data_IF_447979365112
#
_entry.id   IF_447979365112
#
_cell.length_a   1.000
_cell.length_b   1.000
_cell.length_c   1.000
_cell.angle_alpha   90.00
_cell.angle_beta   90.00
_cell.angle_gamma   90.00
#
_symmetry.space_group_name_H-M   'P 1'
#
loop_
_entity.id
_entity.type
_entity.pdbx_description
1 polymer ?
#
# COMPACT_ATOMS: atom_id res chain seq x y z
N UNK A 1 1.27 10.34 12.08
CA UNK A 1 2.62 10.08 11.40
C UNK A 1 2.81 10.17 10.02
N UNK A 2 3.67 11.00 9.49
CA UNK A 2 3.71 10.99 8.07
C UNK A 2 5.04 9.98 7.51
N UNK A 3 3.83 9.39 6.36
CA UNK A 3 4.99 8.23 5.39
C UNK A 3 5.24 8.70 4.19
N UNK A 4 6.01 8.13 4.03
CA UNK A 4 7.19 8.59 2.63
C UNK A 4 6.69 7.54 1.27
N UNK A 5 6.87 8.05 -0.06
CA UNK A 5 7.15 6.94 -0.81
C UNK A 5 8.41 6.72 -0.84
N UNK A 6 8.38 5.23 -1.02
CA UNK A 6 9.76 4.51 -1.40
C UNK A 6 10.35 4.38 -2.74
N UNK A 7 11.11 4.31 -3.13
CA UNK A 7 11.58 4.68 -4.75
C UNK A 7 11.32 3.48 -5.35
N UNK A 8 10.49 2.28 -5.21
CA UNK A 8 9.89 1.18 -5.53
C UNK A 8 8.34 1.58 -5.87
N UNK A 9 8.39 0.97 -7.03
CA UNK A 9 7.00 1.07 -7.98
C UNK A 9 7.04 0.01 -8.17
N UNK A 10 5.52 -1.25 -8.91
CA UNK A 10 5.72 -2.08 -9.44
C UNK A 10 4.02 -1.95 -10.71
N UNK A 11 4.22 -2.46 -11.62
CA UNK A 11 2.96 -2.19 -12.27
C UNK A 11 1.91 -4.18 -12.16
N UNK A 12 1.12 -4.23 -12.58
CA UNK A 12 0.85 -5.28 -13.28
C UNK A 12 0.89 -5.53 -14.89
N UNK A 13 2.09 -7.00 -15.16
CA UNK A 13 2.19 -7.06 -16.65
C UNK A 13 0.73 -7.23 -17.54
N UNK A 14 -0.20 -7.76 -17.21
CA UNK A 14 -1.31 -8.64 -17.44
C UNK A 14 -2.71 -7.28 -17.78
N UNK A 15 -2.72 -7.11 -19.33
CA UNK A 15 -4.33 -6.17 -19.14
C UNK A 15 -5.25 -6.40 -18.69
N UNK A 16 -5.40 -7.40 -18.49
CA UNK A 16 -6.68 -8.18 -17.68
C UNK A 16 -6.19 -9.09 -16.27
N UNK A 17 -6.24 -8.56 -15.49
CA UNK A 17 -6.30 -9.11 -13.85
C UNK A 17 -7.25 -10.17 -13.62
N UNK A 18 -6.74 -11.15 -13.17
CA UNK A 18 -7.56 -12.68 -12.40
C UNK A 18 -7.42 -12.39 -11.34
N UNK A 19 -8.82 -12.29 -10.11
CA UNK A 19 -8.27 -12.10 -8.94
C UNK A 19 -8.36 -13.81 -8.74
N UNK A 20 -8.39 -15.10 -9.01
CA UNK A 20 -8.23 -16.44 -8.63
C UNK A 20 -6.93 -16.80 -9.70
N UNK A 21 -5.75 -16.01 -10.11
CA UNK A 21 -4.65 -16.14 -10.25
C UNK A 21 -3.67 -15.18 -9.90
N UNK A 22 -2.75 -15.74 -9.45
CA UNK A 22 -1.67 -15.06 -9.05
C UNK A 22 -0.70 -13.85 -10.59
N UNK A 23 -1.05 -13.03 -10.17
CA UNK A 23 -1.24 -11.84 -11.45
C UNK A 23 0.49 -11.36 -11.13
N UNK A 24 1.30 -11.53 -12.07
CA UNK A 24 2.74 -11.21 -12.27
C UNK A 24 2.73 -9.36 -11.76
N UNK A 25 3.79 -9.25 -11.39
CA UNK A 25 4.07 -7.40 -11.66
C UNK A 25 5.29 -7.52 -11.60
N UNK A 26 5.58 -6.18 -12.53
CA UNK A 26 7.05 -6.03 -13.01
C UNK A 26 7.38 -4.46 -11.91
N UNK A 27 8.34 -4.66 -11.31
CA UNK A 27 8.99 -3.58 -10.11
C UNK A 27 10.03 -2.61 -11.03
N UNK A 28 9.81 -1.53 -10.77
CA UNK A 28 11.08 -0.37 -11.33
C UNK A 28 11.10 0.86 -10.14
N UNK A 29 12.18 1.19 -10.64
CA UNK A 29 12.00 2.13 -9.67
C UNK A 29 12.24 4.19 -10.02
N UNK A 30 12.05 4.71 -9.07
CA UNK A 30 11.67 6.23 -9.60
C UNK A 30 13.13 6.72 -9.61
N UNK A 31 13.23 7.17 -11.10
CA UNK A 31 14.26 7.87 -11.02
C UNK A 31 14.72 9.53 -10.26
N UNK A 32 16.04 9.48 -9.88
CA UNK A 32 16.66 10.97 -9.37
C UNK A 32 15.04 12.33 -9.99
N UNK A 33 14.71 12.52 -11.18
CA UNK A 33 14.15 13.33 -11.94
C UNK A 33 12.43 13.17 -11.48
N UNK A 34 12.00 12.26 -11.20
CA UNK A 34 10.82 11.42 -10.74
C UNK A 34 10.55 10.96 -11.92
N UNK A 35 9.40 10.04 -11.82
CA UNK A 35 8.13 9.36 -12.85
C UNK A 35 6.85 9.87 -12.82
N UNK A 36 6.34 10.01 -13.80
CA UNK A 36 5.51 10.38 -14.23
C UNK A 36 4.19 8.78 -14.05
N UNK A 37 3.18 9.11 -13.10
CA UNK A 37 2.02 8.27 -13.11
C UNK A 37 0.92 9.16 -14.35
N UNK A 38 0.35 7.88 -15.21
CA UNK A 38 -0.73 8.01 -15.95
C UNK A 38 -1.99 7.67 -15.60
N UNK A 39 -3.13 8.05 -15.69
CA UNK A 39 -4.65 7.58 -15.14
C UNK A 39 -4.90 6.71 -16.11
N UNK A 40 -5.71 5.82 -15.53
CA UNK A 40 -6.09 4.24 -16.23
C UNK A 40 -5.33 3.20 -15.81
N UNK A 41 -4.07 3.06 -14.94
CA UNK A 41 -3.50 2.46 -14.24
C UNK A 41 -3.28 2.29 -12.88
N UNK A 42 -2.91 1.36 -11.84
CA UNK A 42 -2.97 1.21 -11.04
C UNK A 42 -1.21 1.19 -10.46
N UNK A 43 -0.93 2.02 -9.96
CA UNK A 43 0.63 1.70 -9.50
C UNK A 43 0.81 1.00 -8.25
N UNK A 44 1.49 -0.12 -7.56
CA UNK A 44 1.55 -0.38 -6.82
C UNK A 44 2.95 -0.03 -5.94
N UNK A 45 2.87 0.81 -5.14
CA UNK A 45 3.99 1.86 -4.19
C UNK A 45 4.32 1.49 -3.34
N UNK A 46 5.01 1.90 -2.53
CA UNK A 46 5.42 1.12 -0.70
C UNK A 46 6.27 2.38 0.05
N UNK A 47 5.51 2.15 1.47
CA UNK A 47 5.79 3.20 2.49
C UNK A 47 7.76 3.39 2.69
N UNK A 48 8.00 4.07 2.51
CA UNK A 48 9.56 4.19 3.15
C UNK A 48 9.90 3.46 4.50
N UNK A 49 8.77 3.83 5.68
CA UNK A 49 8.71 3.96 6.69
C UNK A 49 8.20 1.95 7.14
N UNK A 50 9.00 1.76 7.83
CA UNK A 50 8.41 -0.15 8.57
C UNK A 50 7.80 0.28 9.80
N UNK A 51 6.45 0.47 9.85
CA UNK A 51 5.71 0.34 10.79
C UNK A 51 5.01 -0.78 11.84
N UNK A 52 4.76 -0.91 13.08
CA UNK A 52 4.60 -2.21 13.79
C UNK A 52 3.21 -1.32 14.51
N UNK A 53 2.23 -2.31 15.01
CA UNK A 53 1.64 -1.99 15.62
C UNK A 53 1.02 -3.50 16.81
N UNK A 54 0.69 -3.50 17.89
CA UNK A 54 0.42 -4.47 18.62
C UNK A 54 -0.81 -4.18 19.47
N UNK A 55 -1.52 -3.20 19.70
CA UNK A 55 -2.51 -2.56 20.56
C UNK A 55 -3.28 -1.61 19.92
N UNK A 56 -3.15 -0.88 18.57
CA UNK A 56 -3.64 0.12 17.82
C UNK A 56 -3.64 -0.36 16.90
N UNK A 57 -5.26 -0.22 16.21
CA UNK A 57 -5.46 -0.16 14.70
C UNK A 57 -5.15 0.90 13.93
N UNK A 58 -4.18 0.41 13.48
CA UNK A 58 -3.41 1.44 11.92
C UNK A 58 -4.67 2.04 10.94
N UNK A 59 -4.74 3.48 10.55
CA UNK A 59 -5.01 3.65 8.96
C UNK A 59 -4.23 4.27 8.61
N UNK A 60 -4.13 4.16 7.16
CA UNK A 60 -3.63 4.45 6.25
C UNK A 60 -4.61 5.81 5.41
N UNK A 61 -4.06 7.43 5.45
CA UNK A 61 -4.40 7.97 4.83
C UNK A 61 -3.74 8.62 4.01
N UNK A 62 -4.27 8.82 3.11
CA UNK A 62 -4.10 10.62 2.19
C UNK A 62 -3.71 11.79 3.05
N UNK A 63 -2.56 12.33 2.17
CA UNK A 63 -2.55 13.73 2.61
C UNK A 63 -3.29 14.63 1.73
N UNK A 64 -3.89 16.19 2.60
CA UNK A 64 -4.66 17.18 1.75
C UNK A 64 -3.68 17.63 0.60
N UNK A 65 -2.73 17.51 0.71
CA UNK A 65 -1.53 18.43 -0.68
C UNK A 65 -1.28 16.81 -1.49
N UNK A 66 -1.63 15.87 -1.58
CA UNK A 66 -1.43 15.02 -2.59
C UNK A 66 -2.13 14.64 -3.56
N UNK A 67 -3.82 14.48 -2.40
CA UNK A 67 -5.54 14.45 -2.70
C UNK A 67 -5.48 15.44 -3.96
N UNK A 68 -4.87 17.16 -3.60
CA UNK A 68 -5.40 18.39 -4.48
C UNK A 68 -4.40 17.94 -5.86
N UNK A 69 -3.51 17.04 -5.89
CA UNK A 69 -2.42 16.60 -7.11
C UNK A 69 -3.17 15.41 -7.60
N UNK A 70 -4.65 14.97 -7.17
CA UNK A 70 -5.14 14.05 -7.88
C UNK A 70 -4.80 12.16 -7.74
N UNK A 71 -4.14 12.68 -6.58
CA UNK A 71 -3.43 11.46 -6.64
C UNK A 71 -4.17 10.47 -5.05
N UNK A 72 -4.45 9.65 -5.38
CA UNK A 72 -5.29 8.15 -4.34
C UNK A 72 -4.16 7.32 -4.39
N UNK A 73 -3.79 7.12 -3.11
CA UNK A 73 -3.01 5.86 -2.39
C UNK A 73 -3.77 4.76 -2.02
N UNK A 74 -4.81 4.33 -2.22
CA UNK A 74 -5.90 3.55 -1.55
C UNK A 74 -6.96 3.61 -2.30
N UNK A 75 -7.64 2.57 -2.55
CA UNK A 75 -8.62 2.69 -3.54
C UNK A 75 -10.07 2.12 -2.34
N UNK A 76 -9.87 1.60 -0.99
CA UNK A 76 -10.59 1.64 -0.39
C UNK A 76 -10.25 0.52 1.22
N UNK A 77 -8.98 0.13 1.31
CA UNK A 77 -8.26 -0.52 2.43
C UNK A 77 -7.43 0.21 3.33
N UNK A 78 -7.56 1.38 3.54
CA UNK A 78 -6.63 2.21 4.13
C UNK A 78 -6.36 1.63 5.83
N UNK A 79 -7.52 0.66 6.25
CA UNK A 79 -7.33 0.01 7.31
C UNK A 79 -6.26 -0.95 7.47
N UNK A 80 -5.74 -0.67 8.49
CA UNK A 80 -4.88 -1.97 8.86
C UNK A 80 -5.46 -2.86 10.15
N UNK A 81 -4.93 -4.48 10.42
CA UNK A 81 -5.26 -4.99 11.33
C UNK A 81 -4.19 -4.57 12.25
N UNK A 82 -4.60 -4.93 13.73
CA UNK A 82 -3.34 -4.81 15.04
C UNK A 82 -2.85 -5.87 14.59
N UNK A 83 -1.55 -6.26 15.21
CA UNK A 83 -0.67 -6.91 14.87
C UNK A 83 -0.13 -6.79 13.30
N UNK A 84 -0.17 -6.04 12.36
CA UNK A 84 0.60 -5.61 11.26
C UNK A 84 1.89 -4.99 11.46
N UNK A 85 2.64 -5.68 11.02
CA UNK A 85 4.25 -5.18 10.62
C UNK A 85 4.70 -5.46 10.25
N UNK A 86 4.45 -4.19 8.80
CA UNK A 86 5.66 -4.10 7.47
C UNK A 86 5.50 -2.57 6.94
N UNK A 87 6.22 -2.49 5.85
CA UNK A 87 5.99 -1.96 4.97
C UNK A 87 4.53 -1.81 4.24
N UNK A 88 3.96 -0.73 4.22
CA UNK A 88 2.15 -0.52 3.41
C UNK A 88 2.78 -0.57 1.91
N UNK A 89 1.81 -1.42 1.00
CA UNK A 89 2.12 -1.28 -0.08
C UNK A 89 0.32 -0.08 -0.33
N UNK A 90 0.64 0.49 -1.32
CA UNK A 90 -0.29 1.68 -1.53
C UNK A 90 -0.54 1.28 -3.15
N UNK A 91 -2.01 1.46 -3.14
CA UNK A 91 -2.19 1.46 -4.76
C UNK A 91 -2.66 2.86 -5.17
N UNK A 92 -1.77 2.98 -5.53
CA UNK A 92 -1.88 4.44 -6.06
C UNK A 92 -2.91 4.61 -7.82
N UNK A 93 -3.25 5.17 -7.40
CA UNK A 93 -4.40 5.74 -9.06
C UNK A 93 -4.25 7.37 -8.68
N UNK A 94 -4.47 7.78 -10.17
CA UNK A 94 -4.25 9.59 -10.55
C UNK A 94 -5.44 9.93 -11.51
N UNK A 95 -6.19 10.97 -11.37
CA UNK A 95 -6.96 11.51 -11.99
C UNK A 95 -6.63 12.30 -12.93
N UNK A 96 -4.91 12.65 -13.05
CA UNK A 96 -4.59 13.55 -13.98
C UNK A 96 -2.66 13.11 -13.81
N UNK A 97 -2.13 13.13 -15.37
CA UNK A 97 -0.59 12.99 -15.20
C UNK A 97 -0.27 13.88 -14.14
N UNK A 98 0.83 13.14 -13.11
CA UNK A 98 1.35 13.82 -12.49
C UNK A 98 3.16 13.32 -11.95
N UNK A 99 4.05 14.00 -12.04
CA UNK A 99 5.39 13.69 -11.72
C UNK A 99 5.40 13.14 -10.04
N UNK A 100 5.66 12.17 -9.79
CA UNK A 100 6.27 11.71 -8.33
C UNK A 100 7.87 11.87 -8.21
N UNK A 101 7.78 11.83 -6.55
CA UNK A 101 9.36 11.64 -6.19
C UNK A 101 9.46 10.93 -5.44
N UNK A 102 10.61 9.92 -5.57
CA UNK A 102 10.99 9.42 -4.19
C UNK A 102 10.91 9.93 -3.09
N UNK A 103 10.68 9.56 -1.99
CA UNK A 103 10.88 9.90 -0.36
C UNK A 103 10.14 11.74 -0.31
N UNK A 104 8.89 11.42 -1.70
CA UNK A 104 7.70 12.73 -1.15
C UNK A 104 7.02 12.61 0.26
N UNK A 105 6.66 12.98 0.62
CA UNK A 105 5.34 12.33 1.73
C UNK A 105 4.59 12.22 1.11
N UNK A 106 3.35 11.06 1.17
CA UNK A 106 2.64 10.28 0.09
C UNK A 106 1.10 10.05 1.03
N UNK A 107 1.57 9.85 2.34
CA UNK A 107 0.26 9.77 3.24
C UNK A 107 0.61 9.96 4.81
N UNK A 108 -0.19 9.24 5.75
CA UNK A 108 -0.03 9.46 7.08
C UNK A 108 -0.51 8.55 7.75
N UNK A 109 -0.60 8.11 8.61
CA UNK A 109 -0.84 7.04 9.81
C UNK A 109 -1.51 7.69 11.02
N UNK A 110 -2.41 7.10 10.89
CA UNK A 110 -3.77 7.32 12.45
C UNK A 110 -3.63 5.95 13.06
N UNK A 111 -3.36 6.22 14.58
CA UNK A 111 -3.70 5.00 15.41
C UNK A 111 -4.85 5.05 16.22
N UNK A 112 -5.51 4.52 16.21
CA UNK A 112 -7.08 4.15 17.10
C UNK A 112 -7.15 2.71 18.04
N UNK A 113 -7.32 3.17 19.53
CA UNK A 113 -7.43 2.30 20.17
C UNK A 113 -8.45 1.13 20.20
N UNK A 114 -8.34 0.24 20.32
CA UNK A 114 -9.07 -0.85 20.51
C UNK A 114 -9.91 -0.96 21.79
N UNK A 115 -11.07 -0.92 21.64
CA UNK A 115 -12.00 -1.06 23.03
C UNK A 115 -12.41 -2.73 22.85
N UNK A 116 -12.07 -3.42 23.68
CA UNK A 116 -12.07 -4.56 24.42
C UNK A 116 -10.79 -5.62 24.31
N UNK A 117 -10.54 -7.09 24.05
CA UNK A 117 -9.89 -7.90 23.68
C UNK A 117 -9.75 -7.79 22.29
N UNK A 118 -8.35 -8.29 21.73
CA UNK A 118 -7.87 -9.09 20.20
C UNK A 118 -8.13 -10.55 20.62
N UNK A 119 -8.69 -11.07 19.99
CA UNK A 119 -8.92 -12.49 20.48
C UNK A 119 -7.56 -12.95 18.97
N UNK A 120 -7.36 -12.80 18.14
CA UNK A 120 -5.71 -13.39 17.25
C UNK A 120 -5.68 -11.70 16.28
N UNK A 121 -4.25 -11.18 16.25
CA UNK A 121 -3.63 -10.52 15.79
C UNK A 121 -3.17 -10.66 14.62
N UNK A 122 -3.12 -10.01 13.55
CA UNK A 122 -2.44 -10.51 12.24
C UNK A 122 -1.63 -10.90 11.87
N UNK A 123 -0.50 -11.03 12.90
CA UNK A 123 0.69 -11.58 12.97
C UNK A 123 0.40 -12.94 13.32
N UNK A 124 -0.56 -13.42 14.32
CA UNK A 124 -0.89 -15.02 14.44
C UNK A 124 -1.99 -15.40 13.69
N UNK A 125 -2.48 -14.50 12.83
CA UNK A 125 -3.82 -15.36 11.82
C UNK A 125 -3.32 -15.73 11.05
N UNK A 126 -3.87 -17.65 10.71
CA UNK A 126 -3.43 -18.41 9.65
C UNK A 126 -3.90 -17.95 8.55
N UNK A 127 -4.80 -17.44 8.33
CA UNK A 127 -5.52 -16.65 7.09
C UNK A 127 -4.23 -15.41 6.24
N UNK A 128 -3.80 -14.39 7.24
CA UNK A 128 -3.07 -13.26 6.91
C UNK A 128 -2.25 -13.33 5.72
N UNK A 129 -2.26 -12.48 5.00
CA UNK A 129 -0.87 -12.66 3.23
C UNK A 129 0.10 -12.09 3.40
N UNK A 130 -0.09 -11.14 4.49
CA UNK A 130 1.11 -10.10 3.69
C UNK A 130 2.19 -9.91 5.16
N UNK A 131 2.03 -11.26 6.03
CA UNK A 131 2.62 -11.01 7.06
C UNK A 131 4.45 -11.39 6.67
N UNK A 132 5.00 -11.62 5.47
CA UNK A 132 6.21 -11.51 4.75
C UNK A 132 6.87 -10.12 4.67
N UNK A 133 7.73 -9.50 5.82
CA UNK A 133 8.49 -8.45 5.32
C UNK A 133 9.02 -8.55 3.94
N UNK A 134 8.25 -6.94 3.65
CA UNK A 134 8.75 -6.71 2.44
C UNK A 134 8.61 -4.92 2.16
N UNK A 135 9.84 -4.56 1.70
CA UNK A 135 10.42 -2.86 1.78
C UNK A 135 9.68 -3.10 -0.18
N UNK A 136 9.40 -3.78 -0.67
CA UNK A 136 9.14 -3.60 -2.52
C UNK A 136 7.42 -3.36 -2.14
N UNK A 137 7.06 -3.44 -2.89
CA UNK A 137 5.00 -3.32 -2.50
C UNK A 137 5.13 -4.79 -3.25
N UNK A 138 3.75 -5.04 -2.55
CA UNK A 138 3.14 -6.73 -2.86
C UNK A 138 2.01 -6.90 -3.60
N UNK A 139 2.25 -7.33 -5.13
CA UNK A 139 0.82 -7.45 -5.71
C UNK A 139 -0.31 -8.23 -4.75
N UNK A 140 -1.19 -8.16 -5.19
CA UNK A 140 -2.90 -9.12 -4.84
C UNK A 140 -3.12 -10.36 -4.77
N UNK A 141 -2.63 -10.77 -3.27
CA UNK A 141 -2.83 -12.61 -2.95
C UNK A 141 -4.15 -12.79 -2.85
N UNK A 142 -5.05 -11.94 -3.57
CA UNK A 142 -6.57 -12.60 -3.42
C UNK A 142 -6.33 -13.86 -4.11
N UNK A 143 -5.91 -14.34 -5.02
CA UNK A 143 -6.38 -15.89 -5.61
C UNK A 143 -5.89 -17.12 -4.19
N UNK A 144 -5.33 -16.18 -3.34
CA UNK A 144 -5.48 -17.16 -2.15
C UNK A 144 -6.41 -17.55 -1.31
N UNK A 145 -7.55 -17.16 -1.89
CA UNK A 145 -9.04 -17.30 -1.08
C UNK A 145 -9.33 -18.25 -1.85
N UNK A 146 -10.74 -18.87 -1.18
CA UNK A 146 -11.25 -20.18 -1.92
C UNK A 146 -12.69 -19.43 -2.49
N UNK A 147 -12.81 -19.52 -3.71
CA UNK A 147 -14.36 -18.52 -3.99
C UNK A 147 -15.04 -19.05 -5.57
#
# INVERSE_FOLDING_TARGET
YDVHLSPHLACYVDDVIDARKHNQVEHFTIPDDGFVLRPGQTYLGSTLEYTETRRFVPFLEGKSSVGRLGIDIHATAGKGDVGFCNHWTLEISVSQPVRVYAQMPIGQLIYFLVEGEVEVDYSNKASAKYNQRSSLPVESMMWKNAF
#
